data_IF_928362209050
#
_entry.id   IF_928362209050
#
_cell.length_a   1.000
_cell.length_b   1.000
_cell.length_c   1.000
_cell.angle_alpha   90.00
_cell.angle_beta   90.00
_cell.angle_gamma   90.00
#
_symmetry.space_group_name_H-M   'P 1'
#
loop_
_entity.id
_entity.type
_entity.pdbx_description
1 polymer ?
#
# COMPACT_ATOMS: atom_id res chain seq x y z
N UNK A 1 4.58 10.66 -3.82
CA UNK A 1 4.86 9.13 -3.64
C UNK A 1 4.75 9.02 -2.53
N UNK A 2 3.74 9.42 -1.36
CA UNK A 2 3.85 9.52 0.08
C UNK A 2 3.19 8.00 0.28
N UNK A 3 2.36 7.00 -0.86
CA UNK A 3 1.49 6.20 -0.28
C UNK A 3 1.56 4.66 0.70
N UNK A 4 3.21 4.60 0.92
CA UNK A 4 3.88 3.72 1.47
C UNK A 4 3.65 3.86 3.05
N UNK A 5 3.41 4.76 3.52
CA UNK A 5 3.27 5.47 4.97
C UNK A 5 1.76 4.79 5.39
N UNK A 6 0.96 4.68 5.29
CA UNK A 6 -0.35 4.31 5.04
C UNK A 6 -0.38 2.96 5.51
N UNK A 7 0.22 2.17 3.76
CA UNK A 7 0.19 0.71 4.16
C UNK A 7 1.22 0.13 5.19
N UNK A 8 2.62 0.43 5.60
CA UNK A 8 3.30 0.22 6.84
C UNK A 8 3.04 0.34 7.95
N UNK A 9 1.90 1.49 8.37
CA UNK A 9 1.74 1.71 9.49
C UNK A 9 0.76 0.70 10.06
N UNK A 10 -0.55 0.76 8.69
CA UNK A 10 -1.49 -0.59 9.15
C UNK A 10 -1.08 -1.84 9.14
N UNK A 11 0.14 -2.52 8.52
CA UNK A 11 0.73 -3.71 8.73
C UNK A 11 1.89 -3.42 10.02
N UNK A 12 2.07 -2.58 10.51
CA UNK A 12 3.08 -2.68 12.13
C UNK A 12 1.73 -2.43 13.27
N UNK A 13 0.80 -2.20 13.00
CA UNK A 13 -0.52 -2.50 13.90
C UNK A 13 -0.93 -3.51 14.12
N UNK A 14 -0.65 -4.39 12.94
CA UNK A 14 -1.61 -5.73 12.56
C UNK A 14 -0.64 -6.33 12.94
N UNK A 15 0.77 -6.45 12.74
CA UNK A 15 1.60 -7.46 12.65
C UNK A 15 1.90 -8.51 13.92
N UNK A 16 1.71 -7.35 15.43
CA UNK A 16 1.90 -8.26 16.28
C UNK A 16 0.80 -9.13 16.78
N UNK A 17 -0.38 -8.85 16.00
CA UNK A 17 -1.69 -9.62 16.44
C UNK A 17 -2.13 -10.61 15.69
N UNK A 18 -0.85 -11.11 14.56
CA UNK A 18 -1.39 -12.18 13.39
C UNK A 18 -0.23 -13.78 13.86
N UNK A 19 -0.79 -14.26 14.60
CA UNK A 19 0.05 -15.75 15.31
C UNK A 19 0.52 -16.25 13.74
N UNK A 20 1.36 -16.99 13.99
CA UNK A 20 1.44 -17.94 12.98
C UNK A 20 3.15 -17.92 12.54
N UNK A 21 3.76 -19.26 11.64
CA UNK A 21 5.01 -20.05 11.88
C UNK A 21 5.79 -18.34 10.53
N UNK A 22 5.28 -17.33 10.12
CA UNK A 22 5.13 -16.17 9.39
C UNK A 22 6.27 -14.97 10.50
N UNK A 23 5.76 -15.37 11.48
CA UNK A 23 5.81 -13.70 13.24
C UNK A 23 7.36 -13.59 13.01
N UNK A 24 8.85 -14.75 12.57
CA UNK A 24 10.34 -13.94 11.83
C UNK A 24 10.38 -13.26 11.38
N UNK A 25 8.99 -13.32 10.42
CA UNK A 25 9.36 -12.54 8.93
C UNK A 25 8.75 -11.37 8.22
N UNK A 26 9.43 -9.97 9.43
CA UNK A 26 8.60 -9.05 9.59
C UNK A 26 8.57 -8.38 8.77
N UNK A 27 9.91 -8.43 8.19
CA UNK A 27 10.55 -7.98 6.77
C UNK A 27 9.90 -8.07 5.57
N UNK A 28 9.22 -9.57 5.32
CA UNK A 28 8.54 -10.00 4.21
C UNK A 28 7.07 -8.93 3.91
N UNK A 29 6.51 -9.50 5.40
CA UNK A 29 5.02 -8.70 5.26
C UNK A 29 5.10 -7.19 5.07
N UNK A 30 6.35 -6.57 5.34
CA UNK A 30 6.17 -5.15 4.93
C UNK A 30 6.47 -4.91 3.23
N UNK A 31 7.41 -5.83 2.78
CA UNK A 31 7.68 -5.41 1.56
C UNK A 31 6.03 -5.54 1.09
N UNK A 32 5.55 -6.86 1.41
CA UNK A 32 4.19 -7.73 0.83
C UNK A 32 2.90 -6.27 0.87
N UNK A 33 3.35 -5.43 2.27
CA UNK A 33 2.30 -4.48 2.04
C UNK A 33 2.34 -2.96 1.02
N UNK A 34 3.60 -3.48 0.00
CA UNK A 34 3.62 -2.11 -0.41
C UNK A 34 4.60 -3.24 -2.22
N UNK A 35 4.20 -3.74 -2.38
CA UNK A 35 4.40 -4.45 -3.71
C UNK A 35 3.72 -4.65 -4.71
N UNK A 36 2.22 -4.36 -4.10
CA UNK A 36 0.99 -4.20 -5.22
C UNK A 36 1.49 -2.57 -6.23
N UNK A 37 1.99 -1.61 -5.53
CA UNK A 37 2.14 -0.74 -6.35
C UNK A 37 3.63 -0.40 -7.03
N UNK A 38 4.33 -1.83 -7.29
CA UNK A 38 5.14 -2.00 -8.29
C UNK A 38 4.92 -1.86 -9.76
N UNK A 39 3.35 -1.64 -10.10
CA UNK A 39 3.07 -1.47 -11.39
C UNK A 39 2.69 0.15 -11.50
N UNK A 40 3.02 0.69 -10.70
CA UNK A 40 3.66 1.98 -11.19
C UNK A 40 5.26 2.20 -11.82
N UNK A 41 5.93 1.37 -11.68
CA UNK A 41 7.46 1.61 -12.22
C UNK A 41 7.97 0.26 -13.25
N UNK A 42 6.58 -0.41 -13.69
CA UNK A 42 6.98 -1.28 -14.45
C UNK A 42 5.71 -1.12 -15.81
N UNK A 43 6.99 -0.49 -16.93
CA UNK A 43 6.17 -0.49 -18.06
C UNK A 43 5.38 -1.88 -18.85
N UNK A 44 5.67 -3.04 -18.25
CA UNK A 44 5.13 -4.71 -18.18
C UNK A 44 3.94 -4.56 -17.56
N UNK A 45 3.75 -4.00 -16.41
CA UNK A 45 2.54 -4.20 -15.49
C UNK A 45 1.57 -3.23 -15.70
N UNK A 46 0.00 -4.11 -15.43
CA UNK A 46 -1.08 -2.63 -14.98
C UNK A 46 -0.72 -3.14 -13.77
N UNK A 47 -2.12 -1.45 -13.30
CA UNK A 47 -2.66 -1.98 -12.25
C UNK A 47 -3.44 -3.50 -12.30
N UNK A 48 -4.34 -3.85 -13.16
CA UNK A 48 -4.95 -5.60 -12.95
C UNK A 48 -4.03 -6.60 -12.66
N UNK A 49 -2.58 -6.54 -13.20
CA UNK A 49 -2.08 -7.36 -13.25
C UNK A 49 -1.30 -7.49 -11.19
N UNK A 50 -1.37 -6.25 -10.60
CA UNK A 50 -1.05 -6.03 -9.12
C UNK A 50 -1.93 -5.89 -8.03
N UNK A 51 -3.11 -5.40 -8.51
CA UNK A 51 -4.18 -5.12 -7.87
C UNK A 51 -5.40 -5.85 -7.91
N UNK A 52 -5.65 -6.56 -9.22
CA UNK A 52 -6.58 -7.22 -9.82
C UNK A 52 -7.76 -6.29 -10.36
N UNK A 53 -7.37 -5.28 -10.38
CA UNK A 53 -8.40 -4.61 -11.00
C UNK A 53 -8.14 -3.28 -12.14
N UNK A 54 -8.88 -3.49 -13.62
CA UNK A 54 -8.91 -2.15 -14.18
C UNK A 54 -9.16 -0.62 -13.95
N UNK A 55 -8.19 0.32 -13.90
CA UNK A 55 -8.65 1.61 -13.15
C UNK A 55 -9.60 1.99 -14.24
N UNK A 56 -9.57 2.27 -15.52
CA UNK A 56 -10.20 2.21 -17.39
C UNK A 56 -11.66 1.67 -17.28
N UNK A 57 -12.40 0.86 -16.66
CA UNK A 57 -13.16 0.59 -16.69
C UNK A 57 -14.52 -0.47 -15.72
N UNK A 58 -14.16 -0.66 -14.58
CA UNK A 58 -14.34 -1.16 -13.77
C UNK A 58 -14.62 -0.25 -12.33
N UNK A 59 -15.02 1.17 -12.30
CA UNK A 59 -15.03 1.93 -11.33
C UNK A 59 -16.04 1.32 -10.14
N UNK A 60 -16.59 0.31 -10.32
CA UNK A 60 -17.61 -0.07 -8.93
C UNK A 60 -16.38 -1.47 -8.57
N UNK A 61 -15.93 -1.82 -8.74
CA UNK A 61 -15.35 -3.24 -8.71
C UNK A 61 -13.95 -2.70 -7.94
N UNK A 62 -13.75 -1.53 -8.34
CA UNK A 62 -12.30 -0.53 -7.75
C UNK A 62 -12.23 -0.80 -6.35
N UNK A 63 -14.18 -0.54 -6.29
CA UNK A 63 -14.06 0.23 -4.62
C UNK A 63 -14.29 -1.72 -3.76
N UNK A 64 -14.62 -2.13 -4.04
CA UNK A 64 -15.02 -3.69 -3.22
C UNK A 64 -14.40 -4.81 -3.48
N UNK A 65 -13.83 -5.47 -4.38
CA UNK A 65 -13.49 -6.31 -5.19
C UNK A 65 -12.13 -6.91 -5.00
N UNK A 66 -10.89 -6.21 -4.47
CA UNK A 66 -10.18 -6.34 -4.32
C UNK A 66 -8.72 -7.57 -3.83
N UNK A 67 -9.51 -7.62 -2.48
CA UNK A 67 -8.86 -8.56 -1.50
C UNK A 67 -9.72 -9.50 -1.36
N UNK A 68 -11.29 -9.40 -2.29
CA UNK A 68 -12.14 -10.75 -2.28
C UNK A 68 -11.20 -11.49 -3.57
N UNK A 69 -11.33 -10.35 -4.69
CA UNK A 69 -10.77 -11.14 -5.95
C UNK A 69 -9.65 -12.00 -5.78
N UNK A 70 -8.20 -11.26 -4.95
CA UNK A 70 -7.36 -12.08 -4.42
C UNK A 70 -7.58 -13.54 -3.36
N UNK A 71 -8.30 -13.52 -2.73
CA UNK A 71 -8.84 -14.49 -1.88
C UNK A 71 -9.75 -15.54 -2.64
N UNK A 72 -10.63 -15.05 -3.58
CA UNK A 72 -11.27 -16.14 -4.59
C UNK A 72 -10.55 -16.88 -5.79
N UNK A 73 -9.46 -16.37 -6.49
CA UNK A 73 -8.44 -16.79 -6.82
C UNK A 73 -7.09 -16.91 -6.63
N UNK A 74 -6.79 -17.44 -5.19
CA UNK A 74 -5.34 -17.77 -4.88
C UNK A 74 -4.57 -18.10 -5.99
N UNK A 75 -5.26 -19.38 -6.48
CA UNK A 75 -4.54 -19.87 -7.28
C UNK A 75 -4.03 -19.47 -8.87
N UNK A 76 -4.36 -17.76 -9.09
CA UNK A 76 -4.05 -17.29 -10.27
C UNK A 76 -2.64 -16.61 -9.70
N UNK A 77 -2.60 -16.59 -8.63
CA UNK A 77 -1.72 -15.24 -7.97
C UNK A 77 -0.64 -15.68 -6.98
N UNK A 78 -0.47 -17.04 -6.44
CA UNK A 78 0.37 -17.64 -5.85
C UNK A 78 0.72 -18.90 -6.52
N UNK A 79 1.92 -18.73 -6.33
CA UNK A 79 2.80 -19.93 -7.43
C UNK A 79 2.57 -21.35 -6.28
N UNK A 80 1.69 -21.57 -5.48
CA UNK A 80 0.92 -22.62 -4.59
C UNK A 80 0.54 -22.32 -3.65
N UNK A 81 -1.25 -22.66 -2.81
CA UNK A 81 -1.80 -22.36 -1.85
C UNK A 81 -1.16 -22.27 -0.58
N UNK A 82 -1.88 -21.02 -0.23
CA UNK A 82 -1.63 -20.21 1.04
C UNK A 82 -0.49 -20.92 2.32
N UNK A 83 -1.73 -22.01 2.19
CA UNK A 83 -0.95 -23.00 3.57
C UNK A 83 0.30 -24.07 3.38
N UNK A 84 0.43 -24.16 2.10
CA UNK A 84 2.29 -24.72 1.36
C UNK A 84 3.34 -23.41 0.95
N UNK A 85 2.41 -22.58 1.14
CA UNK A 85 4.04 -21.45 1.16
C UNK A 85 4.66 -21.82 1.89
N UNK A 86 6.32 -21.24 2.19
CA UNK A 86 7.16 -21.41 3.02
C UNK A 86 6.75 -20.38 4.03
N UNK A 87 7.09 -20.20 4.97
CA UNK A 87 6.53 -18.85 6.24
C UNK A 87 6.69 -17.44 6.06
N UNK A 88 8.34 -17.73 5.05
CA UNK A 88 8.34 -16.30 4.63
C UNK A 88 7.84 -15.54 3.49
N UNK A 89 7.32 -16.70 2.36
CA UNK A 89 6.30 -16.10 1.67
C UNK A 89 4.97 -15.83 2.02
N UNK A 90 4.53 -16.79 2.92
CA UNK A 90 3.18 -16.81 3.80
C UNK A 90 2.99 -15.10 4.27
N UNK A 91 4.26 -14.72 4.88
CA UNK A 91 3.98 -13.33 5.50
C UNK A 91 4.28 -12.19 4.40
N UNK A 92 5.09 -12.63 3.11
CA UNK A 92 4.60 -11.38 2.01
C UNK A 92 3.06 -11.20 1.71
N UNK A 93 2.39 -12.81 1.21
CA UNK A 93 1.50 -12.78 1.02
C UNK A 93 0.43 -12.31 2.05
N UNK A 94 0.52 -12.20 3.31
CA UNK A 94 -0.39 -11.77 4.10
C UNK A 94 -0.23 -10.41 3.75
N UNK A 95 1.43 -9.50 3.48
CA UNK A 95 1.44 -8.03 3.45
C UNK A 95 0.57 -7.69 2.20
N UNK A 96 0.76 -8.36 0.98
CA UNK A 96 0.17 -8.07 -0.25
C UNK A 96 -0.92 -8.17 0.00
N UNK A 97 -1.94 -8.87 0.75
CA UNK A 97 -3.28 -8.86 0.91
C UNK A 97 -3.93 -7.52 1.98
N UNK A 98 -2.96 -7.23 2.66
CA UNK A 98 -3.10 -6.34 3.40
C UNK A 98 -2.77 -4.58 3.02
N UNK A 99 -2.11 -4.89 1.87
CA UNK A 99 -2.17 -3.53 1.01
C UNK A 99 -3.41 -3.71 0.29
N UNK A 100 -3.81 -4.13 0.07
CA UNK A 100 -5.61 -4.16 -1.19
C UNK A 100 -6.52 -4.30 -0.40
N UNK A 101 -6.39 -4.09 1.19
CA UNK A 101 -7.13 -3.86 2.21
C UNK A 101 -7.76 -2.60 2.85
N UNK A 102 -6.06 -2.03 2.89
CA UNK A 102 -6.11 -0.55 3.02
C UNK A 102 -6.22 0.32 2.15
N UNK A 103 -6.00 0.02 0.73
CA UNK A 103 -5.98 0.40 -0.63
C UNK A 103 -8.03 0.47 -0.95
N UNK A 104 -8.67 -0.67 -0.82
CA UNK A 104 -10.43 -0.32 -0.57
C UNK A 104 -10.44 0.67 0.34
N UNK A 105 -10.58 0.17 1.41
CA UNK A 105 -10.78 0.68 2.91
C UNK A 105 -10.84 2.41 2.46
N UNK A 106 -9.02 3.33 2.16
CA UNK A 106 -8.87 4.27 1.89
C UNK A 106 -9.64 4.84 0.90
N UNK A 107 -10.28 4.30 -0.43
CA UNK A 107 -10.68 5.18 -1.43
C UNK A 107 -12.36 4.40 -1.21
N UNK A 108 -12.84 4.22 -0.34
CA UNK A 108 -14.02 4.16 0.59
C UNK A 108 -14.34 5.64 0.86
N UNK A 109 -13.41 5.67 2.04
CA UNK A 109 -13.40 6.76 3.09
C UNK A 109 -12.75 8.14 2.14
N UNK A 110 -12.67 7.86 1.24
CA UNK A 110 -12.27 8.94 0.17
C UNK A 110 -13.36 9.48 -0.38
N UNK A 111 -13.85 8.27 -1.22
CA UNK A 111 -15.54 8.85 -1.69
C UNK A 111 -16.90 9.75 -0.96
N UNK A 112 -16.65 8.97 0.45
CA UNK A 112 -17.34 9.52 1.42
C UNK A 112 -17.00 11.33 2.15
N UNK A 113 -15.47 11.17 2.60
CA UNK A 113 -15.49 12.46 3.44
C UNK A 113 -14.43 13.54 2.61
N UNK A 114 -13.80 12.43 1.53
CA UNK A 114 -12.92 13.91 0.85
C UNK A 114 -13.45 14.38 -0.50
N UNK A 115 -14.31 13.46 -0.75
CA UNK A 115 -14.86 14.51 -2.14
C UNK A 115 -15.08 15.36 -1.83
N UNK A 116 -16.04 15.81 -0.25
CA UNK A 116 -16.40 17.03 -0.24
C UNK A 116 -15.12 17.78 0.15
N UNK A 117 -14.63 17.53 0.56
CA UNK A 117 -13.27 18.98 1.43
C UNK A 117 -12.05 18.83 0.77
N UNK A 118 -11.60 17.68 -0.74
CA UNK A 118 -10.01 18.07 -1.03
C UNK A 118 -10.53 17.60 -2.80
N UNK A 119 -11.76 17.84 -3.38
CA UNK A 119 -11.64 17.61 -5.16
C UNK A 119 -11.26 18.26 -5.79
N UNK A 120 -10.94 19.43 -5.39
CA UNK A 120 -10.03 20.64 -5.90
C UNK A 120 -8.22 20.36 -5.70
N UNK A 121 -7.68 19.52 -4.74
CA UNK A 121 -6.38 19.38 -4.95
C UNK A 121 -5.82 18.06 -5.22
N UNK A 122 -6.82 17.22 -5.86
CA UNK A 122 -6.68 15.86 -6.72
C UNK A 122 -6.15 14.43 -5.57
N UNK A 123 -6.10 13.71 -5.89
CA UNK A 123 -6.30 12.28 -5.05
C UNK A 123 -4.63 12.48 -4.49
N UNK A 124 -3.59 12.06 -5.31
CA UNK A 124 -2.48 11.97 -5.36
C UNK A 124 -2.03 12.42 -4.58
N UNK A 125 -1.76 14.37 -4.21
CA UNK A 125 -1.54 15.06 -2.84
C UNK A 125 -1.85 15.25 -1.97
N UNK A 126 -3.51 14.34 -2.17
CA UNK A 126 -4.19 14.47 -0.64
C UNK A 126 -4.01 13.18 0.21
N UNK A 127 -3.23 11.93 -0.90
CA UNK A 127 -2.58 10.96 0.06
C UNK A 127 -1.32 11.32 0.67
N UNK A 128 -0.39 12.42 -0.46
CA UNK A 128 0.88 13.05 0.30
C UNK A 128 0.81 13.48 1.67
N UNK A 129 0.02 14.10 1.72
CA UNK A 129 -0.70 14.76 3.08
C UNK A 129 -0.71 14.40 4.41
N UNK A 130 -2.25 12.98 3.96
CA UNK A 130 -2.30 12.42 4.83
C UNK A 130 -1.45 11.30 5.04
N UNK A 131 -0.41 10.60 4.32
CA UNK A 131 0.74 10.07 4.71
C UNK A 131 1.94 11.09 4.95
N UNK A 132 2.08 11.63 5.26
CA UNK A 132 2.92 12.99 6.35
C UNK A 132 2.65 12.60 7.64
N UNK A 133 0.85 13.26 7.38
CA UNK A 133 0.24 13.31 9.02
C UNK A 133 0.27 11.68 9.98
N UNK A 134 0.24 10.81 8.80
CA UNK A 134 0.48 9.39 9.72
C UNK A 134 1.96 9.59 9.53
N UNK A 135 2.59 9.46 9.07
CA UNK A 135 4.07 9.76 9.27
C UNK A 135 4.64 10.11 10.96
N UNK A 136 3.90 11.75 11.30
CA UNK A 136 4.27 11.89 11.81
C UNK A 136 3.54 11.82 13.55
N UNK A 137 2.51 10.89 13.04
CA UNK A 137 1.68 10.55 14.31
C UNK A 137 2.68 9.19 14.64
N UNK A 138 3.25 8.70 14.36
CA UNK A 138 3.98 6.88 14.30
C UNK A 138 5.07 7.35 14.86
N UNK A 139 5.38 6.76 16.16
CA UNK A 139 6.50 6.34 16.90
C UNK A 139 7.51 5.56 16.82
N UNK A 140 7.40 4.29 15.59
CA UNK A 140 8.23 3.18 15.33
C UNK A 140 8.62 3.01 13.90
N UNK A 141 8.50 3.69 13.15
CA UNK A 141 9.26 3.77 11.83
C UNK A 141 10.21 3.26 11.60
N UNK A 142 11.78 2.94 12.82
CA UNK A 142 12.75 2.59 13.03
C UNK A 142 12.70 0.76 13.26
N UNK A 143 11.48 0.54 13.24
CA UNK A 143 10.92 -0.98 13.42
C UNK A 143 10.79 -1.45 12.15
N UNK A 144 10.07 -0.83 11.15
CA UNK A 144 10.09 -1.30 9.79
C UNK A 144 11.28 -0.63 8.63
N UNK A 145 12.00 -0.08 9.19
CA UNK A 145 12.97 0.22 8.45
C UNK A 145 14.35 -0.70 8.44
N UNK A 146 14.29 -1.34 9.65
CA UNK A 146 15.04 -2.25 10.34
C UNK A 146 14.67 -3.63 9.63
N UNK A 147 12.91 -3.65 9.59
CA UNK A 147 12.80 -5.48 9.11
C UNK A 147 13.01 -5.35 7.81
N UNK A 148 12.53 -4.32 7.11
CA UNK A 148 12.91 -4.22 5.78
C UNK A 148 14.79 -4.63 5.41
N UNK A 149 16.01 -3.83 5.95
CA UNK A 149 16.69 -3.78 5.82
C UNK A 149 17.43 -5.68 5.71
N UNK A 150 16.94 -6.04 6.54
CA UNK A 150 16.88 -7.73 7.08
C UNK A 150 16.24 -8.53 5.71
N UNK A 151 15.32 -7.89 4.90
CA UNK A 151 14.94 -9.03 3.91
C UNK A 151 15.45 -9.64 2.72
N UNK A 152 15.40 -10.48 2.10
CA UNK A 152 15.61 -11.40 0.97
C UNK A 152 14.02 -11.23 0.18
N UNK A 153 14.47 -10.27 -1.15
CA UNK A 153 13.50 -10.49 -2.18
C UNK A 153 13.05 -12.10 -2.34
N UNK A 154 11.38 -12.28 -2.44
CA UNK A 154 11.16 -13.38 -2.65
C UNK A 154 10.27 -13.61 -3.90
N UNK A 155 9.92 -14.66 -4.85
CA UNK A 155 8.98 -14.65 -5.75
C UNK A 155 7.77 -15.76 -5.47
N UNK A 156 6.84 -14.81 -5.02
CA UNK A 156 5.39 -15.37 -4.45
C UNK A 156 4.70 -14.86 -5.52
N UNK A 157 4.91 -14.48 -6.25
CA UNK A 157 3.58 -13.74 -7.37
C UNK A 157 4.12 -13.87 -8.43
N UNK A 158 4.13 -15.00 -9.18
CA UNK A 158 4.07 -14.87 -10.62
C UNK A 158 3.80 -13.91 -11.65
N UNK A 159 3.30 -13.45 -11.61
CA UNK A 159 2.68 -12.06 -12.27
C UNK A 159 3.96 -10.85 -12.32
N UNK A 160 4.25 -10.50 -11.49
CA UNK A 160 5.72 -9.51 -11.14
C UNK A 160 7.28 -9.93 -11.76
N UNK A 161 7.66 -9.75 -12.61
CA UNK A 161 8.72 -9.80 -12.61
C UNK A 161 9.93 -9.17 -11.96
N UNK A 162 10.39 -10.33 -11.01
CA UNK A 162 11.86 -9.83 -10.58
C UNK A 162 12.71 -8.79 -10.32
N UNK A 163 13.27 -8.86 -11.87
CA UNK A 163 14.16 -7.09 -11.60
C UNK A 163 13.05 -6.25 -11.69
N UNK A 164 11.62 -5.82 -11.42
CA UNK A 164 10.72 -4.93 -11.09
C UNK A 164 10.27 -5.18 -9.50
N UNK A 165 10.15 -6.36 -9.13
CA UNK A 165 10.77 -5.89 -7.85
C UNK A 165 11.40 -5.10 -6.85
N UNK A 166 12.82 -6.30 -7.51
CA UNK A 166 14.23 -5.75 -6.86
C UNK A 166 14.16 -4.04 -7.18
N UNK A 167 13.98 -3.56 -8.20
CA UNK A 167 13.56 -2.19 -8.45
C UNK A 167 12.88 -1.32 -7.60
N UNK A 168 11.61 -1.46 -7.41
CA UNK A 168 10.70 -1.39 -6.56
C UNK A 168 11.40 -1.27 -4.87
N UNK A 169 11.90 -2.23 -4.94
CA UNK A 169 12.46 -2.91 -3.42
C UNK A 169 13.58 -1.35 -2.93
N UNK A 170 14.48 -1.29 -4.07
CA UNK A 170 15.32 -0.37 -3.86
C UNK A 170 14.57 1.16 -3.81
N UNK A 171 14.04 1.02 -4.48
CA UNK A 171 13.11 2.95 -4.01
C UNK A 171 12.63 2.68 -2.81
N UNK A 172 11.80 1.67 -2.36
CA UNK A 172 10.93 1.90 -1.03
C UNK A 172 12.28 1.98 0.02
N UNK A 173 13.15 1.17 0.13
CA UNK A 173 14.38 1.23 1.22
C UNK A 173 15.22 2.79 0.88
N UNK A 174 15.16 3.22 -0.46
CA UNK A 174 15.80 4.83 -0.68
C UNK A 174 15.02 5.83 0.34
N UNK A 175 13.45 5.80 -0.02
CA UNK A 175 12.51 6.27 0.64
C UNK A 175 12.64 6.02 2.60
N UNK A 176 12.32 5.17 2.51
CA UNK A 176 12.19 4.72 4.10
C UNK A 176 13.01 4.67 4.47
N UNK A 177 14.51 5.64 4.76
CA UNK A 177 15.48 5.96 5.00
C UNK A 177 15.97 7.38 5.08
N UNK A 178 15.15 7.84 4.06
CA UNK A 178 15.72 9.20 3.96
C UNK A 178 14.42 10.01 5.16
N UNK A 179 15.02 11.33 5.22
CA UNK A 179 14.85 12.46 6.23
C UNK A 179 13.96 13.64 5.99
N UNK A 180 13.85 13.74 4.50
CA UNK A 180 12.89 14.72 4.19
C UNK A 180 12.30 14.52 2.93
N UNK A 181 11.14 14.81 3.26
CA UNK A 181 9.38 14.50 2.25
C UNK A 181 10.08 14.98 0.56
N UNK A 182 10.41 16.19 0.85
CA UNK A 182 10.54 17.04 -1.15
C UNK A 182 11.30 16.10 -1.82
N UNK A 183 12.50 15.76 -0.99
CA UNK A 183 13.86 15.08 -1.97
C UNK A 183 13.18 13.41 -2.01
N UNK A 184 12.74 12.49 -0.74
CA UNK A 184 12.23 11.56 -1.10
C UNK A 184 10.92 11.77 -2.22
N UNK A 185 10.18 12.55 -2.08
CA UNK A 185 9.68 12.85 -3.60
C UNK A 185 10.28 12.77 -4.58
N UNK A 186 11.20 13.63 -5.00
CA UNK A 186 11.92 13.74 -6.13
C UNK A 186 12.99 12.37 -6.54
N UNK A 187 13.58 11.86 -5.21
CA UNK A 187 14.30 10.54 -5.35
C UNK A 187 13.13 9.59 -6.26
N UNK A 188 11.79 9.49 -6.00
CA UNK A 188 11.03 8.63 -6.49
C UNK A 188 10.66 9.00 -7.66
N UNK A 189 10.72 10.44 -8.02
CA UNK A 189 10.00 10.68 -9.27
C UNK A 189 11.23 10.45 -10.24
N UNK A 190 12.38 11.23 -9.75
CA UNK A 190 13.46 10.59 -10.91
C UNK A 190 13.89 8.71 -10.95
N UNK A 191 13.42 8.03 -10.16
CA UNK A 191 13.20 6.30 -10.15
C UNK A 191 12.40 6.67 -11.53
N UNK A 192 11.08 7.01 -11.10
CA UNK A 192 9.79 6.31 -11.60
C UNK A 192 9.13 7.03 -12.96
N UNK A 193 9.24 8.03 -12.62
CA UNK A 193 8.89 8.77 -13.90
C UNK A 193 10.24 9.70 -15.15
N UNK A 194 11.49 9.21 -14.81
CA UNK A 194 12.85 10.34 -14.91
C UNK A 194 12.28 11.54 -15.78
N UNK A 195 12.31 12.10 -15.50
CA UNK A 195 11.40 13.57 -15.54
C UNK A 195 12.68 14.07 -16.17
N UNK A 196 12.34 15.06 -17.78
CA UNK A 196 13.77 16.55 -18.10
C UNK A 196 13.64 17.62 -16.07
N UNK A 197 14.42 18.05 -16.50
CA UNK A 197 14.80 18.91 -15.26
C UNK A 197 13.59 20.24 -15.05
N UNK A 198 12.90 20.60 -16.10
CA UNK A 198 11.87 21.10 -16.25
C UNK A 198 10.20 20.55 -15.44
N UNK A 199 10.24 19.34 -16.19
CA UNK A 199 9.01 18.47 -15.44
C UNK A 199 9.43 17.96 -13.83
N UNK A 200 10.79 17.90 -13.45
CA UNK A 200 10.43 18.01 -12.20
C UNK A 200 10.46 18.66 -11.65
N UNK A 201 10.93 20.19 -12.11
CA UNK A 201 10.50 21.29 -11.37
C UNK A 201 8.99 21.90 -11.19
N UNK A 202 8.54 21.34 -12.26
CA UNK A 202 6.95 21.66 -12.11
C UNK A 202 6.20 20.64 -11.45
N UNK A 203 6.84 19.31 -11.29
CA UNK A 203 6.27 18.53 -10.58
C UNK A 203 6.56 18.69 -8.83
N UNK A 204 7.56 19.18 -8.86
CA UNK A 204 8.25 19.60 -7.33
C UNK A 204 7.16 21.18 -6.85
N UNK A 205 6.45 22.29 -7.72
CA UNK A 205 6.44 23.22 -7.55
C UNK A 205 4.91 22.74 -7.58
N UNK A 206 4.39 21.53 -7.97
CA UNK A 206 2.92 21.10 -7.90
C UNK A 206 2.77 20.84 -6.60
N UNK A 207 3.49 19.52 -6.53
CA UNK A 207 3.51 18.50 -4.68
C UNK A 207 3.91 19.81 -3.87
N UNK A 208 4.62 21.01 -3.79
CA UNK A 208 4.68 21.83 -2.49
C UNK A 208 3.16 22.61 -2.61
N UNK A 209 2.79 22.80 -3.68
CA UNK A 209 1.41 23.84 -3.57
C UNK A 209 0.50 22.75 -2.88
N UNK A 210 0.08 21.72 -3.49
CA UNK A 210 -0.97 20.67 -3.12
C UNK A 210 -0.39 20.39 -1.54
N UNK A 211 0.68 20.31 -1.12
CA UNK A 211 0.61 19.69 0.06
C UNK A 211 0.47 20.76 1.22
N UNK A 212 0.96 21.89 1.07
CA UNK A 212 0.19 23.30 1.56
C UNK A 212 -1.37 22.90 1.99
N UNK A 213 -1.14 22.93 0.73
CA UNK A 213 -3.17 23.01 0.46
C UNK A 213 -3.96 22.06 1.51
N UNK A 214 -3.19 20.98 1.20
CA UNK A 214 -3.71 19.48 1.95
C UNK A 214 -3.64 19.79 3.49
N UNK A 215 -2.47 19.69 4.22
CA UNK A 215 -1.96 20.24 5.23
C UNK A 215 -3.22 20.97 5.87
N UNK A 216 -3.27 22.62 5.08
CA UNK A 216 -4.26 23.15 5.69
C UNK A 216 -5.70 22.73 6.00
N UNK A 217 -6.14 21.47 4.90
CA UNK A 217 -7.45 21.02 4.73
C UNK A 217 -7.64 19.74 5.77
N UNK A 218 -6.72 19.23 6.20
CA UNK A 218 -6.29 17.62 6.71
C UNK A 218 -6.84 18.14 8.49
N UNK A 219 -6.99 18.72 9.25
CA UNK A 219 -7.36 19.10 10.51
C UNK A 219 -8.96 18.33 10.21
N UNK A 220 -9.74 18.33 9.32
CA UNK A 220 -10.74 17.79 9.06
C UNK A 220 -10.64 16.01 8.81
N UNK A 221 -9.32 15.51 8.30
CA UNK A 221 -9.64 14.22 8.31
C UNK A 221 -9.44 13.28 9.94
N UNK A 222 -10.48 12.45 10.17
CA UNK A 222 -10.28 11.82 11.53
C UNK A 222 -8.99 10.63 10.66
N UNK A 223 -7.96 10.86 10.88
CA UNK A 223 -6.88 9.34 10.60
C UNK A 223 -7.41 8.10 11.45
N UNK A 224 -8.13 8.27 12.60
CA UNK A 224 -7.85 7.02 13.72
C UNK A 224 -9.38 6.34 13.23
N UNK A 225 -10.43 6.83 12.51
CA UNK A 225 -11.33 6.27 11.50
C UNK A 225 -10.60 5.45 10.37
N UNK A 226 -9.91 6.06 9.59
CA UNK A 226 -9.47 5.52 8.56
C UNK A 226 -8.35 4.69 9.03
N UNK A 227 -7.76 4.58 9.90
CA UNK A 227 -6.80 3.85 10.16
C UNK A 227 -7.77 1.85 11.01
N UNK A 228 -8.42 3.02 11.48
CA UNK A 228 -9.37 2.19 12.62
C UNK A 228 -10.12 1.02 11.63
N UNK A 229 -10.50 2.03 10.46
CA UNK A 229 -11.62 0.61 9.25
C UNK A 229 -10.47 0.08 8.41
N UNK A 230 -9.22 0.27 8.35
CA UNK A 230 -7.94 -0.65 7.55
C UNK A 230 -7.51 -1.48 8.13
N UNK A 231 -7.59 -1.50 9.61
CA UNK A 231 -7.13 -2.69 10.55
C UNK A 231 -8.13 -3.69 10.57
N UNK A 232 -9.49 -3.28 10.65
CA UNK A 232 -10.81 -4.15 10.82
C UNK A 232 -10.79 -5.18 9.56
N UNK A 233 -10.99 -4.34 8.77
CA UNK A 233 -10.55 -5.04 7.27
C UNK A 233 -10.01 -5.89 6.97
N UNK A 234 -8.48 -5.40 7.15
CA UNK A 234 -7.14 -6.01 6.97
C UNK A 234 -7.35 -7.28 7.97
N UNK A 235 -7.68 -7.58 9.25
CA UNK A 235 -8.07 -8.33 10.19
C UNK A 235 -8.97 -9.58 9.64
N UNK A 236 -10.34 -9.11 9.09
CA UNK A 236 -10.73 -9.64 8.35
C UNK A 236 -10.43 -10.86 7.66
N UNK A 237 -9.92 -10.24 6.54
CA UNK A 237 -9.31 -10.67 5.24
C UNK A 237 -8.20 -11.44 4.89
N UNK A 238 -7.36 -11.30 6.45
CA UNK A 238 -5.53 -11.79 6.86
C UNK A 238 -6.40 -13.41 7.28
N UNK A 239 -7.48 -13.30 7.75
CA UNK A 239 -8.02 -14.19 8.93
C UNK A 239 -8.79 -15.00 8.02
N UNK A 240 -9.08 -14.48 6.84
CA UNK A 240 -10.31 -15.81 5.52
C UNK A 240 -9.05 -16.22 4.88
N UNK A 241 -7.48 -15.54 4.61
CA UNK A 241 -6.74 -16.22 3.82
C UNK A 241 -6.16 -17.38 4.67
N UNK A 242 -6.08 -17.16 5.75
CA UNK A 242 -5.40 -18.17 7.03
C UNK A 242 -5.90 -19.84 7.06
N UNK A 243 -7.25 -19.17 6.89
CA UNK A 243 -8.37 -20.02 7.40
C UNK A 243 -8.82 -20.82 5.67
N UNK A 244 -8.31 -20.68 4.93
CA UNK A 244 -8.72 -20.89 3.66
C UNK A 244 -10.02 -20.86 2.95
N UNK A 245 -10.66 -19.34 3.82
CA UNK A 245 -12.16 -19.01 3.57
C UNK A 245 -12.17 -18.14 2.73
N UNK A 246 -13.40 -18.47 1.59
CA UNK A 246 -13.83 -17.48 0.34
C UNK A 246 -15.03 -16.69 1.02
N UNK A 247 -14.81 -15.74 1.12
CA UNK A 247 -15.25 -14.47 1.63
C UNK A 247 -16.72 -13.88 0.50
N UNK A 248 -17.80 -13.46 0.96
CA UNK A 248 -18.88 -12.81 0.28
C UNK A 248 -17.93 -11.42 -0.13
N UNK A 249 -18.37 -10.83 -0.96
CA UNK A 249 -18.48 -9.35 -1.15
C UNK A 249 -19.44 -8.41 -0.46
N UNK A 250 -18.17 -7.82 0.30
CA UNK A 250 -18.87 -7.04 1.81
C UNK A 250 -17.98 -5.72 2.30
N UNK A 251 -18.08 -5.17 2.63
CA UNK A 251 -17.43 -4.13 3.26
C UNK A 251 -17.67 -3.86 5.30
N UNK A 252 -16.83 -3.36 5.29
CA UNK A 252 -16.86 -2.85 7.07
C UNK A 252 -18.35 -2.08 7.13
N UNK A 253 -19.05 -2.23 7.95
CA UNK A 253 -19.92 -0.99 8.28
C UNK A 253 -19.47 0.09 8.78
N UNK A 254 -18.76 1.29 8.59
CA UNK A 254 -18.53 2.36 9.37
C UNK A 254 -19.79 3.27 9.64
N UNK A 255 -20.31 2.51 10.45
CA UNK A 255 -21.22 2.96 11.51
C UNK A 255 -20.42 4.40 12.54
#
# INVERSE_FOLDING_TARGET
MAPFNTHFLVAEKIWPDLPGPWQPYYGQFCFGCVAPDVDKLSPALSQRDTHFFDRFGDYELMASDRSAAFLQHQAEFLVQPFAQLSPDAQAFALGYLCHLCVDEVSKHLWRREAWLNFKDIGPGPAFAALDEWVREQTRNYTAIITALESLHVIEVVPVIPLPDLLAFWQGVNQFVLATDAEGEYLALVDLFDRPSPEQRQEKLASFRAWIDLARQRVHHLNVDILLNASLTHSYSRLTDLIEGRVPPPGYPNLD
#
